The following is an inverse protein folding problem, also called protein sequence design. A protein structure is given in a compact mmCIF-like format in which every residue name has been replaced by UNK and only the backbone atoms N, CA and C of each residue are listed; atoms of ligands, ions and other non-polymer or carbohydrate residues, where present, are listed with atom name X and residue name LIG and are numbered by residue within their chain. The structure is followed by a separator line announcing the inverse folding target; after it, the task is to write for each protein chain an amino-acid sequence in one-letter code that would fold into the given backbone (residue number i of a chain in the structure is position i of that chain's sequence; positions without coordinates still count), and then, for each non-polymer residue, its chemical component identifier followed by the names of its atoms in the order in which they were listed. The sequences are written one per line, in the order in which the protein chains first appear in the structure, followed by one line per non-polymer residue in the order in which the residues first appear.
data_IF_677613598855
#
_entry.id   IF_677613598855
#
_cell.length_a   1.000
_cell.length_b   1.000
_cell.length_c   1.000
_cell.angle_alpha   90.00
_cell.angle_beta   90.00
_cell.angle_gamma   90.00
#
_symmetry.space_group_name_H-M   'P 1'
#
loop_
_entity.id
_entity.type
_entity.pdbx_description
1 polymer ?
#
# COMPACT_ATOMS: atom_id res chain seq x y z
N UNK A 1 -2.35 -14.32 -64.38
CA UNK A 1 -1.47 -15.09 -64.89
C UNK A 1 -0.03 -14.36 -64.72
N UNK A 2 1.18 -14.97 -64.54
CA UNK A 2 2.09 -13.96 -64.90
C UNK A 2 2.79 -12.94 -64.83
N UNK A 3 3.56 -12.30 -64.27
CA UNK A 3 5.05 -12.37 -63.56
C UNK A 3 5.44 -11.75 -62.50
N UNK A 4 6.55 -11.84 -62.37
CA UNK A 4 7.93 -11.82 -61.32
C UNK A 4 8.30 -9.81 -61.54
N UNK A 5 8.37 -9.44 -60.73
CA UNK A 5 9.86 -10.00 -59.59
C UNK A 5 11.01 -9.30 -60.39
N UNK A 6 11.55 -7.90 -60.16
CA UNK A 6 13.67 -7.95 -59.58
C UNK A 6 13.59 -6.92 -58.79
N UNK A 7 14.60 -7.08 -58.05
CA UNK A 7 15.42 -6.70 -56.98
C UNK A 7 16.93 -6.02 -57.42
N UNK A 8 17.32 -4.80 -57.33
CA UNK A 8 18.54 -4.27 -57.54
C UNK A 8 18.88 -3.12 -56.24
N UNK A 9 20.29 -3.97 -55.47
CA UNK A 9 20.85 -2.86 -54.85
C UNK A 9 21.53 -2.12 -55.45
N UNK A 10 22.02 -0.63 -54.54
CA UNK A 10 23.90 -0.54 -54.60
C UNK A 10 23.70 0.89 -53.57
N UNK A 11 24.04 1.29 -52.92
CA UNK A 11 24.92 2.64 -52.91
C UNK A 11 25.95 2.90 -52.94
N UNK A 12 27.02 4.02 -52.87
CA UNK A 12 27.39 4.28 -51.86
C UNK A 12 27.62 5.91 -51.47
N UNK A 13 27.77 6.98 -50.17
CA UNK A 13 29.31 7.40 -50.37
C UNK A 13 28.80 8.63 -49.43
N UNK A 14 30.14 8.49 -48.44
CA UNK A 14 30.26 9.44 -47.37
C UNK A 14 30.79 11.11 -48.23
N UNK A 15 30.54 12.08 -47.17
CA UNK A 15 31.89 12.50 -47.10
C UNK A 15 31.55 14.39 -45.95
N UNK A 16 32.15 14.01 -44.67
CA UNK A 16 32.91 14.87 -43.99
C UNK A 16 32.05 16.54 -43.92
N UNK A 17 31.97 16.82 -42.30
CA UNK A 17 32.15 17.93 -41.98
C UNK A 17 32.16 19.08 -42.16
N UNK A 18 32.00 20.09 -41.51
CA UNK A 18 32.71 20.83 -40.70
C UNK A 18 31.87 22.03 -39.82
N UNK A 19 31.39 22.46 -38.50
CA UNK A 19 32.01 23.96 -37.49
C UNK A 19 30.76 24.78 -38.15
N UNK A 20 30.22 26.16 -37.13
CA UNK A 20 30.10 26.10 -35.89
C UNK A 20 29.45 26.99 -35.32
N UNK A 21 28.65 26.68 -34.17
CA UNK A 21 27.89 27.62 -33.99
C UNK A 21 27.34 27.89 -32.42
N UNK A 22 28.07 28.59 -31.65
CA UNK A 22 27.79 28.32 -30.28
C UNK A 22 26.48 29.05 -29.48
N UNK A 23 26.00 28.83 -28.55
CA UNK A 23 24.77 29.47 -28.06
C UNK A 23 25.05 28.62 -26.66
N UNK A 24 25.61 29.58 -25.88
CA UNK A 24 25.47 29.40 -24.19
C UNK A 24 24.42 28.97 -23.28
N UNK A 25 24.17 27.79 -22.17
CA UNK A 25 22.69 26.99 -21.68
C UNK A 25 22.42 28.05 -20.58
N UNK A 26 21.82 27.77 -20.06
CA UNK A 26 21.49 27.68 -18.83
C UNK A 26 21.39 26.73 -18.02
N UNK A 27 22.07 26.26 -17.12
CA UNK A 27 22.29 25.23 -16.18
C UNK A 27 21.24 24.86 -15.20
N UNK A 28 20.73 23.48 -15.32
CA UNK A 28 19.95 22.84 -14.80
C UNK A 28 20.73 22.27 -13.49
N UNK A 29 20.02 22.33 -12.13
CA UNK A 29 20.55 21.68 -10.90
C UNK A 29 20.38 20.84 -10.77
N UNK A 30 21.08 20.06 -10.37
CA UNK A 30 20.90 18.46 -9.58
C UNK A 30 22.05 18.53 -8.53
N UNK A 31 22.33 18.32 -6.93
CA UNK A 31 21.40 16.62 -6.84
C UNK A 31 20.56 16.92 -5.41
N UNK A 32 19.86 16.23 -5.23
CA UNK A 32 19.16 15.63 -3.68
C UNK A 32 19.25 14.10 -4.02
N UNK A 33 19.95 13.65 -3.29
CA UNK A 33 20.63 11.77 -3.51
C UNK A 33 19.28 11.13 -3.27
N UNK A 34 18.56 10.86 -4.59
CA UNK A 34 18.29 9.04 -4.74
C UNK A 34 19.21 7.86 -3.75
N UNK A 35 19.15 7.52 -3.00
CA UNK A 35 19.85 6.30 -2.60
C UNK A 35 19.81 5.24 -3.55
N UNK A 36 20.81 4.66 -4.17
CA UNK A 36 21.19 3.61 -5.14
C UNK A 36 20.32 2.40 -4.20
N UNK A 37 20.16 1.72 -5.11
CA UNK A 37 19.01 0.40 -5.14
C UNK A 37 20.25 -0.01 -5.58
N UNK A 38 20.74 -1.39 -5.33
CA UNK A 38 22.13 -2.31 -5.73
C UNK A 38 21.00 -3.83 -6.81
N UNK A 39 20.66 -2.75 -7.82
CA UNK A 39 20.46 -3.79 -8.89
C UNK A 39 21.56 -4.74 -9.54
N UNK A 40 21.09 -6.08 -8.49
CA UNK A 40 22.08 -7.41 -8.50
C UNK A 40 21.19 -8.32 -10.13
N UNK A 41 22.85 -8.31 -10.85
CA UNK A 41 22.14 -9.06 -12.05
C UNK A 41 22.56 -10.35 -12.13
N UNK A 42 21.92 -11.21 -11.50
CA UNK A 42 21.67 -13.00 -11.21
C UNK A 42 20.83 -13.25 -11.25
N UNK A 43 20.81 -13.97 -12.40
CA UNK A 43 19.03 -14.75 -12.30
C UNK A 43 18.58 -15.99 -11.26
N UNK A 44 19.32 -16.23 -10.04
CA UNK A 44 19.35 -16.49 -8.71
C UNK A 44 19.47 -15.70 -7.72
N UNK A 45 19.05 -14.54 -7.54
CA UNK A 45 18.70 -13.96 -6.26
C UNK A 45 18.20 -14.25 -5.40
N UNK A 46 18.19 -15.56 -4.36
CA UNK A 46 17.42 -15.96 -3.13
C UNK A 46 17.32 -14.56 -2.44
N UNK A 47 16.78 -13.19 -2.07
CA UNK A 47 16.49 -12.89 -1.19
C UNK A 47 16.43 -13.49 0.13
N UNK A 48 17.05 -13.47 1.12
CA UNK A 48 17.04 -14.01 2.42
C UNK A 48 15.48 -13.44 3.39
N UNK A 49 14.67 -14.18 2.53
CA UNK A 49 13.19 -13.57 2.65
C UNK A 49 12.12 -14.31 3.14
N UNK A 50 12.49 -15.64 3.88
CA UNK A 50 11.62 -16.69 4.50
C UNK A 50 12.05 -16.34 5.92
N UNK A 51 11.46 -15.32 6.43
CA UNK A 51 11.67 -15.00 7.65
C UNK A 51 10.71 -16.28 8.61
N UNK A 52 11.68 -17.54 8.92
CA UNK A 52 11.24 -18.78 9.50
C UNK A 52 10.88 -18.37 10.88
N UNK A 53 9.63 -18.39 11.49
CA UNK A 53 9.40 -18.11 13.17
C UNK A 53 10.24 -18.83 14.09
N UNK A 54 11.11 -20.25 13.39
CA UNK A 54 11.66 -20.46 14.37
C UNK A 54 12.97 -21.97 13.68
N UNK A 55 13.76 -22.73 14.18
CA UNK A 55 14.40 -23.67 13.79
C UNK A 55 13.67 -25.11 13.51
N UNK A 56 12.35 -25.34 13.95
CA UNK A 56 11.61 -26.46 13.77
C UNK A 56 10.36 -26.10 11.97
N UNK A 57 10.56 -24.91 12.05
CA UNK A 57 9.80 -24.41 10.77
C UNK A 57 10.45 -24.67 9.66
N UNK A 58 11.59 -24.14 9.77
CA UNK A 58 12.84 -24.52 8.59
C UNK A 58 13.05 -25.60 8.55
N UNK A 59 12.92 -27.03 9.55
CA UNK A 59 13.01 -27.78 9.34
C UNK A 59 11.61 -28.97 8.66
N UNK A 60 10.80 -28.23 8.81
CA UNK A 60 9.38 -28.68 8.05
C UNK A 60 9.37 -28.44 6.99
N UNK A 61 9.67 -27.35 6.42
CA UNK A 61 10.20 -26.66 5.25
C UNK A 61 10.75 -27.66 4.05
N UNK A 62 12.09 -28.02 4.94
CA UNK A 62 13.33 -28.50 4.28
C UNK A 62 12.76 -30.07 4.11
N UNK A 63 11.95 -30.44 5.21
CA UNK A 63 11.21 -31.94 4.29
C UNK A 63 9.94 -32.10 3.26
N UNK A 64 9.21 -30.50 3.38
CA UNK A 64 8.58 -30.78 1.97
C UNK A 64 9.22 -30.22 0.98
N UNK A 65 9.99 -29.11 0.81
CA UNK A 65 10.45 -29.09 -0.31
C UNK A 65 11.36 -30.86 -0.94
N UNK A 66 11.86 -31.75 -0.21
CA UNK A 66 12.32 -32.46 -0.94
C UNK A 66 11.28 -34.14 -0.56
N UNK A 67 9.51 -34.02 -0.58
CA UNK A 67 8.63 -34.97 -0.38
C UNK A 67 8.88 -35.59 0.44
N UNK A 68 9.75 -35.60 1.41
CA UNK A 68 10.37 -37.02 2.36
C UNK A 68 9.16 -36.83 3.65
N UNK A 69 8.53 -38.49 3.96
CA UNK A 69 7.60 -38.30 5.11
C UNK A 69 8.71 -37.74 6.64
N UNK A 70 7.46 -37.62 6.72
CA UNK A 70 7.86 -36.90 8.21
C UNK A 70 8.28 -37.90 9.33
N UNK A 71 7.71 -38.95 8.89
CA UNK A 71 8.30 -40.53 9.96
C UNK A 71 9.23 -41.27 9.18
N UNK A 72 9.98 -41.10 8.00
CA UNK A 72 11.21 -41.81 7.42
C UNK A 72 12.16 -40.47 6.89
N UNK A 73 12.51 -39.66 8.14
CA UNK A 73 13.25 -38.60 7.87
C UNK A 73 14.86 -38.86 7.51
N UNK A 74 15.35 -39.22 6.40
CA UNK A 74 16.79 -38.95 6.21
C UNK A 74 17.37 -38.34 7.13
N UNK A 75 17.79 -38.18 8.30
CA UNK A 75 18.66 -37.34 9.20
C UNK A 75 20.28 -36.82 8.07
N UNK A 76 20.91 -37.93 7.75
CA UNK A 76 22.23 -37.61 7.09
C UNK A 76 22.16 -36.30 6.47
N UNK A 77 21.08 -36.18 5.37
CA UNK A 77 20.70 -35.36 4.72
C UNK A 77 20.56 -34.34 4.42
N UNK A 78 18.95 -34.06 5.51
CA UNK A 78 18.45 -33.08 6.36
C UNK A 78 19.61 -32.13 7.10
N UNK A 79 20.33 -33.25 8.07
CA UNK A 79 20.92 -32.25 8.69
C UNK A 79 22.08 -31.17 8.00
N UNK A 80 22.69 -31.82 6.95
CA UNK A 80 23.70 -31.40 6.34
C UNK A 80 23.05 -29.97 5.64
N UNK A 81 21.87 -30.07 4.86
CA UNK A 81 21.09 -28.70 4.87
C UNK A 81 21.07 -28.03 5.28
N UNK A 82 20.33 -28.27 6.94
CA UNK A 82 20.32 -27.23 7.99
C UNK A 82 21.17 -26.46 8.49
N UNK A 83 22.38 -27.22 8.44
CA UNK A 83 24.04 -26.68 8.53
C UNK A 83 24.20 -25.52 7.62
N UNK A 84 23.91 -25.68 6.30
CA UNK A 84 24.19 -24.59 5.14
C UNK A 84 23.70 -23.39 5.13
N UNK A 85 21.97 -23.96 5.90
CA UNK A 85 21.04 -22.41 5.77
C UNK A 85 21.40 -21.95 7.35
N UNK A 86 22.07 -22.69 8.08
CA UNK A 86 22.21 -21.88 9.19
C UNK A 86 23.80 -21.07 9.51
N UNK A 87 24.69 -21.90 8.56
CA UNK A 87 26.06 -20.77 8.14
C UNK A 87 26.15 -19.53 7.48
N UNK A 88 25.17 -19.60 5.95
CA UNK A 88 24.55 -18.38 5.62
C UNK A 88 23.96 -16.95 6.70
N UNK A 89 22.63 -18.03 7.46
CA UNK A 89 22.28 -16.97 8.39
C UNK A 89 23.21 -16.32 9.51
N UNK A 90 23.92 -17.16 9.79
CA UNK A 90 24.83 -16.56 10.42
C UNK A 90 25.87 -15.63 10.56
N UNK A 91 26.07 -15.49 8.74
CA UNK A 91 26.96 -14.46 7.97
C UNK A 91 25.49 -13.03 7.60
N UNK A 92 24.35 -12.89 8.14
CA UNK A 92 23.58 -12.03 7.88
C UNK A 92 23.41 -11.78 9.09
N UNK A 93 23.13 -12.81 10.70
CA UNK A 93 22.14 -11.85 11.86
C UNK A 93 22.87 -13.12 12.70
N UNK A 94 23.53 -12.85 13.47
CA UNK A 94 24.10 -13.69 14.85
C UNK A 94 23.08 -13.75 15.64
N UNK A 95 22.70 -12.70 16.31
CA UNK A 95 21.51 -12.75 17.13
C UNK A 95 20.34 -13.84 17.25
N UNK A 96 20.48 -14.11 15.41
CA UNK A 96 18.76 -14.78 14.74
C UNK A 96 19.63 -16.58 15.02
N UNK A 97 20.39 -16.57 14.57
CA UNK A 97 21.21 -17.94 15.05
C UNK A 97 21.40 -18.61 15.83
N UNK A 98 21.20 -17.91 17.43
CA UNK A 98 21.42 -18.80 18.71
C UNK A 98 20.33 -19.72 18.54
N UNK A 99 19.01 -19.47 18.31
CA UNK A 99 17.75 -20.57 18.53
C UNK A 99 18.44 -21.79 17.69
N UNK A 100 19.01 -21.58 16.54
CA UNK A 100 19.20 -23.01 15.61
C UNK A 100 20.88 -23.31 15.87
N UNK A 101 21.13 -23.09 16.61
CA UNK A 101 22.91 -23.33 16.88
C UNK A 101 22.24 -24.97 17.63
N UNK A 102 21.28 -24.58 18.84
CA UNK A 102 20.72 -25.85 19.70
C UNK A 102 20.08 -26.80 18.95
N UNK A 103 19.32 -26.54 17.45
CA UNK A 103 18.95 -27.59 16.53
C UNK A 103 19.96 -28.35 15.80
N UNK A 104 20.25 -27.25 15.47
CA UNK A 104 21.93 -28.09 14.66
C UNK A 104 22.62 -28.82 15.42
N UNK A 105 23.03 -28.41 16.88
CA UNK A 105 23.50 -29.71 17.88
C UNK A 105 22.47 -31.24 18.07
N UNK A 106 21.13 -30.83 18.01
CA UNK A 106 20.51 -31.72 17.85
C UNK A 106 20.57 -32.86 17.24
N UNK A 107 20.60 -31.73 15.53
CA UNK A 107 20.84 -33.05 14.21
C UNK A 107 21.90 -33.62 14.90
N UNK A 108 23.30 -32.86 15.02
CA UNK A 108 24.34 -33.78 14.36
C UNK A 108 24.61 -34.87 15.74
N UNK A 109 23.84 -34.82 17.28
CA UNK A 109 23.57 -35.77 17.95
C UNK A 109 22.96 -36.94 17.43
N UNK A 110 21.80 -36.49 17.41
CA UNK A 110 20.90 -37.93 16.27
C UNK A 110 21.69 -38.24 15.09
N UNK A 111 21.93 -37.79 14.34
CA UNK A 111 22.94 -37.99 13.02
C UNK A 111 23.94 -39.23 13.52
N UNK A 112 24.88 -38.75 14.76
CA UNK A 112 25.62 -39.29 15.09
C UNK A 112 25.48 -40.62 15.98
N UNK A 113 24.62 -40.84 16.43
CA UNK A 113 23.44 -42.23 17.24
C UNK A 113 22.94 -43.19 16.20
N UNK A 114 22.53 -42.84 15.40
CA UNK A 114 21.86 -43.02 13.94
C UNK A 114 23.13 -43.92 13.21
N UNK A 115 24.15 -43.39 12.85
CA UNK A 115 25.50 -44.16 12.18
C UNK A 115 26.37 -44.88 13.00
N UNK A 116 26.78 -44.94 14.35
CA UNK A 116 27.24 -45.81 15.05
C UNK A 116 26.44 -47.33 15.40
N UNK A 117 27.27 -48.07 15.15
CA UNK A 117 26.70 -49.82 15.11
C UNK A 117 26.14 -49.51 16.95
N UNK A 118 24.83 -50.36 16.80
CA UNK A 118 24.17 -50.62 17.93
C UNK A 118 25.19 -51.69 18.80
N UNK A 119 25.21 -51.68 19.92
CA UNK A 119 26.14 -52.19 21.36
C UNK A 119 24.79 -53.40 21.42
N UNK A 120 25.61 -54.40 21.17
CA UNK A 120 24.98 -56.17 20.72
C UNK A 120 24.48 -56.42 22.45
N UNK A 121 25.01 -55.51 23.63
CA UNK A 121 24.56 -56.11 25.05
C UNK A 121 23.76 -55.17 26.09
N UNK A 122 22.69 -54.33 24.66
CA UNK A 122 22.11 -52.89 25.67
C UNK A 122 20.46 -53.76 25.29
N UNK A 123 19.91 -53.31 27.27
CA UNK A 123 18.62 -53.68 27.17
C UNK A 123 17.72 -53.27 25.50
N UNK A 124 16.89 -54.12 25.48
CA UNK A 124 15.57 -53.80 24.63
C UNK A 124 14.76 -52.43 24.28
N UNK A 125 15.18 -51.85 25.57
CA UNK A 125 14.47 -50.45 25.77
C UNK A 125 15.01 -49.33 25.40
N UNK A 126 16.28 -49.84 25.29
CA UNK A 126 17.71 -48.32 24.99
C UNK A 126 17.48 -48.40 23.17
N UNK A 127 16.40 -49.13 22.73
CA UNK A 127 16.33 -48.93 21.40
C UNK A 127 14.97 -48.61 20.71
N UNK A 128 14.63 -47.47 20.80
CA UNK A 128 13.82 -46.75 20.40
C UNK A 128 14.42 -45.88 19.40
N UNK A 129 13.95 -45.58 18.23
CA UNK A 129 14.61 -44.78 17.36
C UNK A 129 14.78 -43.40 18.11
N UNK A 130 16.19 -43.43 17.51
CA UNK A 130 16.93 -41.83 18.45
C UNK A 130 15.83 -40.57 17.46
N UNK A 131 15.26 -40.60 16.42
CA UNK A 131 14.57 -39.40 15.85
C UNK A 131 13.04 -39.18 16.37
N UNK A 132 12.65 -40.24 17.23
CA UNK A 132 10.81 -40.40 17.42
C UNK A 132 10.75 -39.10 18.12
N UNK A 133 11.62 -38.65 18.98
CA UNK A 133 11.46 -37.34 19.88
C UNK A 133 11.16 -35.98 18.85
N UNK A 134 12.14 -36.25 17.68
CA UNK A 134 11.91 -34.98 16.67
C UNK A 134 10.85 -35.22 16.41
N UNK A 135 10.55 -36.08 15.64
CA UNK A 135 9.40 -36.18 15.21
C UNK A 135 7.99 -35.49 15.47
N UNK A 136 8.28 -36.33 16.57
CA UNK A 136 6.69 -36.01 18.03
C UNK A 136 7.10 -34.21 17.80
N UNK A 137 7.44 -33.53 17.98
CA UNK A 137 7.74 -32.37 17.88
C UNK A 137 7.58 -31.48 16.97
N UNK A 138 7.78 -32.25 15.64
CA UNK A 138 7.44 -31.38 14.65
C UNK A 138 6.38 -31.70 14.06
N UNK A 139 5.60 -33.17 14.42
CA UNK A 139 4.01 -33.15 14.25
C UNK A 139 3.22 -31.93 14.92
N UNK A 140 3.52 -31.75 16.23
CA UNK A 140 2.69 -30.57 17.17
C UNK A 140 3.13 -29.82 16.55
N UNK A 141 3.82 -28.96 16.53
CA UNK A 141 4.86 -27.70 15.70
C UNK A 141 4.04 -27.90 14.73
N UNK A 142 3.39 -28.51 13.69
CA UNK A 142 3.10 -28.73 12.22
C UNK A 142 1.14 -28.14 12.51
N UNK A 143 0.71 -28.80 13.57
CA UNK A 143 -0.85 -28.75 14.22
C UNK A 143 -0.62 -27.86 14.44
N UNK A 144 0.07 -26.69 15.68
CA UNK A 144 -0.16 -25.64 15.97
C UNK A 144 -0.28 -24.82 14.63
N UNK A 145 0.80 -24.61 13.71
CA UNK A 145 0.77 -23.79 12.80
C UNK A 145 -0.06 -24.14 11.83
N UNK A 146 -0.42 -24.81 11.75
CA UNK A 146 -2.05 -25.46 10.90
C UNK A 146 -3.40 -24.40 11.53
N UNK A 147 -3.36 -24.60 13.10
CA UNK A 147 -4.55 -24.23 13.78
C UNK A 147 -4.54 -22.55 13.23
N UNK A 148 -3.37 -21.90 13.88
CA UNK A 148 -3.42 -20.73 13.29
C UNK A 148 -3.04 -20.20 12.28
N UNK A 149 -2.81 -21.12 11.30
CA UNK A 149 -3.40 -20.43 9.98
C UNK A 149 -5.19 -20.36 10.04
N UNK A 150 -5.71 -21.20 10.55
CA UNK A 150 -7.20 -21.12 10.31
C UNK A 150 -7.63 -20.10 10.94
N UNK A 151 -6.96 -19.61 12.32
CA UNK A 151 -7.79 -19.11 12.94
C UNK A 151 -6.74 -17.60 12.05
N UNK A 152 -5.90 -17.21 11.74
CA UNK A 152 -5.74 -16.33 10.86
C UNK A 152 -6.72 -16.04 9.34
N UNK A 153 -7.03 -17.50 8.71
CA UNK A 153 -8.20 -16.93 7.93
C UNK A 153 -9.85 -17.12 8.47
N UNK A 154 -10.18 -17.45 9.69
CA UNK A 154 -11.22 -16.63 10.05
C UNK A 154 -11.25 -15.36 10.48
N UNK A 155 -10.13 -14.64 10.74
CA UNK A 155 -10.18 -13.12 11.35
C UNK A 155 -10.15 -12.90 10.28
N UNK A 156 -9.26 -12.92 8.80
CA UNK A 156 -9.84 -12.78 7.69
C UNK A 156 -10.99 -12.53 6.97
N UNK A 157 -11.69 -13.05 7.28
CA UNK A 157 -12.93 -13.56 7.09
C UNK A 157 -14.32 -12.29 7.85
N UNK A 158 -13.51 -12.52 9.39
CA UNK A 158 -14.24 -11.58 10.21
C UNK A 158 -14.19 -9.96 9.64
N UNK A 159 -13.06 -9.71 9.63
CA UNK A 159 -12.85 -8.24 9.21
C UNK A 159 -12.82 -7.65 7.61
N UNK A 160 -13.30 -8.36 6.72
CA UNK A 160 -13.97 -8.34 5.60
C UNK A 160 -15.50 -8.27 5.64
N UNK A 161 -16.36 -8.97 6.92
CA UNK A 161 -17.60 -8.47 7.42
C UNK A 161 -17.29 -6.80 8.18
N UNK A 162 -17.70 -5.96 7.86
CA UNK A 162 -18.04 -5.05 8.29
C UNK A 162 -19.59 -4.95 9.06
N UNK A 163 -19.26 -5.38 10.34
CA UNK A 163 -20.43 -5.41 10.84
C UNK A 163 -20.98 -3.46 11.39
N UNK A 164 -21.91 -2.91 11.51
CA UNK A 164 -22.00 -2.02 12.00
C UNK A 164 -22.98 -1.76 13.34
N UNK A 165 -21.86 -1.80 14.16
CA UNK A 165 -22.40 -2.18 15.60
C UNK A 165 -23.22 -1.05 16.53
N UNK A 166 -22.82 0.46 15.17
CA UNK A 166 -23.48 1.32 15.63
C UNK A 166 -25.41 1.37 15.71
N UNK A 167 -26.03 0.80 14.89
CA UNK A 167 -27.16 0.09 15.06
C UNK A 167 -27.86 -0.34 16.39
N UNK A 168 -27.11 -1.47 16.43
CA UNK A 168 -27.82 -2.45 17.81
C UNK A 168 -27.73 -1.58 19.27
N UNK A 169 -27.06 -0.30 19.24
CA UNK A 169 -26.54 0.37 20.75
C UNK A 169 -27.97 0.98 20.71
N UNK A 170 -28.79 1.35 19.61
CA UNK A 170 -29.98 2.76 19.37
C UNK A 170 -31.04 1.72 19.31
N UNK A 171 -31.32 0.71 18.97
CA UNK A 171 -32.50 -0.65 19.49
C UNK A 171 -32.81 -0.91 20.49
N UNK A 172 -31.72 -1.03 21.72
CA UNK A 172 -32.11 -1.25 23.24
C UNK A 172 -31.67 -0.33 24.44
N UNK A 173 -31.74 1.18 24.23
CA UNK A 173 -31.72 2.04 24.96
C UNK A 173 -33.11 2.70 25.04
N UNK A 174 -34.18 1.85 25.02
CA UNK A 174 -35.46 1.84 25.75
C UNK A 174 -35.49 1.48 26.86
N UNK A 175 -35.13 1.38 27.76
CA UNK A 175 -35.63 0.77 29.36
C UNK A 175 -34.78 0.53 30.19
N UNK A 176 -33.18 0.41 30.20
CA UNK A 176 -32.99 0.26 31.62
C UNK A 176 -31.36 0.36 31.51
N UNK A 177 -30.70 1.64 32.26
CA UNK A 177 -29.52 2.05 32.41
C UNK A 177 -28.75 0.30 33.51
N UNK A 178 -28.76 -0.33 32.45
CA UNK A 178 -27.81 -1.23 33.79
C UNK A 178 -26.78 -0.74 34.26
N UNK A 179 -26.66 -0.91 35.68
CA UNK A 179 -25.37 -0.50 36.15
C UNK A 179 -24.09 -1.19 35.61
N UNK A 180 -23.21 -0.55 35.03
CA UNK A 180 -22.68 -1.37 34.39
C UNK A 180 -21.32 -1.90 35.26
N UNK A 181 -21.28 -3.09 35.25
CA UNK A 181 -20.46 -4.46 36.04
C UNK A 181 -19.43 -4.20 35.88
N UNK A 182 -18.38 -2.74 35.39
CA UNK A 182 -17.32 -2.61 34.72
C UNK A 182 -16.33 -3.19 35.66
N UNK A 183 -15.39 -3.83 35.46
CA UNK A 183 -14.07 -4.17 36.12
C UNK A 183 -12.93 -3.28 35.82
N UNK A 184 -11.78 -3.40 36.38
CA UNK A 184 -10.22 -2.46 36.12
C UNK A 184 -9.91 -3.54 34.92
N UNK A 185 -9.71 -4.68 34.44
CA UNK A 185 -9.48 -5.28 33.35
C UNK A 185 -9.97 -5.11 32.34
N UNK A 186 -11.81 -4.78 32.15
CA UNK A 186 -12.24 -4.20 31.20
C UNK A 186 -11.86 -3.07 30.20
N UNK A 187 -11.49 -1.69 31.40
CA UNK A 187 -11.12 -1.05 31.10
C UNK A 187 -9.61 -0.68 30.54
N UNK A 188 -9.01 -1.55 31.06
CA UNK A 188 -7.75 -1.82 30.86
C UNK A 188 -7.89 -2.25 29.03
N UNK A 189 -8.86 -3.34 29.11
CA UNK A 189 -9.08 -3.76 27.50
C UNK A 189 -9.71 -3.32 26.57
N UNK A 190 -10.52 -2.17 26.99
CA UNK A 190 -10.97 -1.21 26.09
C UNK A 190 -9.82 0.04 25.83
N UNK A 191 -9.42 0.40 26.60
CA UNK A 191 -8.09 1.10 26.13
C UNK A 191 -6.92 0.34 25.27
N UNK A 192 -6.34 -0.76 25.34
CA UNK A 192 -5.79 -1.50 24.96
C UNK A 192 -6.70 -1.16 23.21
N UNK A 193 -7.96 -1.75 22.78
CA UNK A 193 -8.50 -1.75 22.28
C UNK A 193 -8.25 -0.45 21.29
N UNK A 194 -8.74 0.92 22.10
CA UNK A 194 -8.06 1.84 21.00
C UNK A 194 -7.25 2.42 20.94
N UNK A 195 -5.79 1.87 21.85
CA UNK A 195 -4.86 2.14 20.93
C UNK A 195 -4.40 1.17 19.83
N UNK A 196 -4.40 0.26 19.96
CA UNK A 196 -4.29 -0.61 18.39
C UNK A 196 -5.06 -0.01 17.29
N UNK A 197 -5.84 0.40 17.86
CA UNK A 197 -6.83 1.10 16.57
C UNK A 197 -6.15 2.56 16.23
N UNK A 198 -5.62 3.19 17.32
CA UNK A 198 -5.03 4.62 16.86
C UNK A 198 -3.96 4.37 16.32
N UNK A 199 -3.29 3.09 16.27
CA UNK A 199 -1.77 2.98 15.76
C UNK A 199 -2.00 2.03 13.85
N UNK A 200 -3.11 1.92 14.13
CA UNK A 200 -3.51 1.12 12.86
C UNK A 200 -4.58 1.99 12.01
N UNK A 201 -4.74 2.81 12.34
CA UNK A 201 -5.28 3.92 11.68
C UNK A 201 -4.45 4.38 10.06
N UNK A 202 -5.51 3.76 9.25
CA UNK A 202 -4.52 4.74 7.88
C UNK A 202 -4.75 6.31 8.45
N UNK A 203 -3.59 7.01 7.98
CA UNK A 203 -3.40 8.16 7.34
C UNK A 203 -4.03 8.35 5.72
N UNK A 204 -4.87 8.61 5.75
CA UNK A 204 -5.52 8.52 4.61
C UNK A 204 -5.04 10.02 4.40
N UNK A 205 -4.44 10.68 4.03
CA UNK A 205 -3.98 11.60 3.21
C UNK A 205 -5.20 12.00 2.23
N UNK A 206 -6.56 12.26 2.42
CA UNK A 206 -6.64 12.91 1.45
C UNK A 206 -7.40 14.36 1.56
N UNK A 207 -6.05 14.28 0.28
CA UNK A 207 -6.09 15.29 -0.60
C UNK A 207 -7.68 16.33 -1.10
N UNK A 208 -7.96 16.65 0.05
CA UNK A 208 -9.22 17.70 -0.80
C UNK A 208 -8.57 18.73 -1.47
N UNK A 209 -9.03 18.27 -2.99
CA UNK A 209 -8.98 19.27 -3.51
C UNK A 209 -9.71 20.54 -3.18
N UNK A 210 -8.88 21.58 -2.22
CA UNK A 210 -9.65 22.67 -1.94
C UNK A 210 -9.77 24.09 -2.96
N UNK A 211 -11.35 23.70 -3.70
CA UNK A 211 -11.70 24.49 -4.65
C UNK A 211 -11.84 25.96 -3.56
N UNK A 212 -10.73 27.07 -4.48
CA UNK A 212 -10.87 27.72 -3.71
C UNK A 212 -12.16 28.86 -4.48
N UNK A 213 -12.41 30.02 -3.50
CA UNK A 213 -13.47 31.11 -4.30
C UNK A 213 -12.71 32.18 -5.29
N UNK A 214 -11.40 32.21 -5.33
CA UNK A 214 -10.90 33.09 -6.52
C UNK A 214 -10.80 32.27 -8.05
N UNK A 215 -10.59 30.50 -7.71
CA UNK A 215 -10.61 29.86 -8.83
C UNK A 215 -12.27 29.57 -9.11
N UNK A 216 -13.11 29.82 -8.99
CA UNK A 216 -14.41 29.94 -9.29
C UNK A 216 -14.83 31.01 -9.77
N UNK A 217 -14.06 32.34 -8.98
CA UNK A 217 -14.49 33.50 -9.78
C UNK A 217 -13.87 32.96 -11.25
N UNK A 218 -12.33 33.08 -10.98
CA UNK A 218 -11.48 32.81 -12.61
C UNK A 218 -12.57 31.87 -13.62
N UNK A 219 -12.98 30.69 -13.17
CA UNK A 219 -13.67 30.22 -14.21
C UNK A 219 -15.37 30.53 -14.62
N UNK A 220 -15.91 31.33 -13.56
CA UNK A 220 -17.29 32.32 -13.99
C UNK A 220 -16.38 33.43 -15.00
N UNK A 221 -15.29 34.11 -14.84
CA UNK A 221 -15.19 35.05 -15.86
C UNK A 221 -14.91 34.67 -16.96
N UNK A 222 -14.46 33.35 -17.18
CA UNK A 222 -13.87 32.82 -18.28
C UNK A 222 -15.50 31.93 -19.23
N UNK A 223 -15.87 31.54 -18.37
CA UNK A 223 -17.03 31.15 -18.80
C UNK A 223 -17.86 32.56 -19.24
N UNK A 224 -18.24 33.20 -18.74
CA UNK A 224 -19.32 34.33 -18.99
C UNK A 224 -18.33 34.47 -20.43
N UNK A 225 -16.93 35.46 -20.37
CA UNK A 225 -16.45 35.37 -21.54
C UNK A 225 -16.31 34.62 -23.13
N UNK A 226 -16.75 33.73 -22.75
CA UNK A 226 -17.36 32.73 -23.81
C UNK A 226 -18.91 33.12 -24.45
N UNK A 227 -19.48 33.09 -23.37
CA UNK A 227 -20.81 33.69 -24.31
C UNK A 227 -21.36 34.78 -23.80
N UNK A 228 -22.31 35.47 -24.89
CA UNK A 228 -22.59 36.79 -25.06
C UNK A 228 -24.44 36.77 -24.50
N UNK A 229 -24.58 35.24 -24.65
CA UNK A 229 -26.64 34.95 -23.87
C UNK A 229 -26.28 35.13 -22.59
N UNK A 230 -27.19 35.51 -22.30
CA UNK A 230 -27.81 35.17 -20.76
C UNK A 230 -27.64 33.73 -20.34
N UNK A 231 -27.07 32.90 -19.57
CA UNK A 231 -26.47 31.86 -18.29
C UNK A 231 -28.29 31.46 -17.67
N UNK A 232 -28.50 30.22 -17.82
CA UNK A 232 -28.91 30.05 -16.64
C UNK A 232 -28.14 29.80 -15.62
N UNK A 233 -28.91 30.15 -14.18
CA UNK A 233 -27.38 29.73 -13.11
C UNK A 233 -27.81 28.20 -12.64
N UNK A 234 -28.81 27.34 -12.86
CA UNK A 234 -29.22 25.67 -12.55
C UNK A 234 -27.99 25.01 -14.12
N UNK A 235 -28.15 25.98 -15.02
CA UNK A 235 -26.69 25.11 -15.43
C UNK A 235 -25.13 25.19 -15.47
N UNK A 236 -24.97 26.46 -14.45
CA UNK A 236 -23.81 26.34 -13.91
C UNK A 236 -23.70 25.98 -12.88
N UNK A 237 -24.69 25.69 -11.80
CA UNK A 237 -24.44 24.56 -10.75
C UNK A 237 -24.38 23.19 -11.14
N UNK A 238 -24.77 22.96 -12.06
CA UNK A 238 -25.06 21.07 -12.26
C UNK A 238 -23.43 21.00 -12.94
N UNK A 239 -22.76 21.83 -13.23
CA UNK A 239 -21.42 21.02 -13.55
C UNK A 239 -20.41 21.57 -12.83
N UNK A 240 -20.74 21.13 -11.27
CA UNK A 240 -20.28 21.34 -10.01
C UNK A 240 -20.53 20.45 -9.38
N UNK A 241 -19.74 19.03 -9.20
CA UNK A 241 -19.44 17.96 -8.62
C UNK A 241 -19.39 17.97 -7.33
N UNK A 242 -18.96 19.00 -6.30
CA UNK A 242 -18.86 19.11 -4.62
C UNK A 242 -19.41 19.44 -4.30
N UNK A 243 -19.98 19.38 -2.92
CA UNK A 243 -20.33 20.59 -2.16
C UNK A 243 -19.42 21.17 -1.61
N UNK A 244 -18.60 21.58 -1.41
CA UNK A 244 -17.98 22.93 -0.87
C UNK A 244 -17.36 23.27 -2.39
N UNK A 245 -16.78 23.00 -3.64
CA UNK A 245 -17.78 23.61 -4.92
C UNK A 245 -18.43 24.56 -5.37
N UNK A 246 -19.70 24.05 -4.88
CA UNK A 246 -20.62 24.62 -4.91
C UNK A 246 -21.05 25.48 -4.23
N UNK A 247 -20.86 25.35 -3.11
CA UNK A 247 -21.03 26.73 -1.70
C UNK A 247 -19.69 27.71 -2.23
N UNK A 248 -18.45 27.76 -2.72
CA UNK A 248 -17.51 28.41 -3.21
C UNK A 248 -18.06 29.00 -4.82
N UNK A 249 -18.52 28.21 -5.35
CA UNK A 249 -19.04 28.73 -6.84
C UNK A 249 -20.59 29.84 -6.37
N UNK A 250 -21.74 29.72 -5.37
CA UNK A 250 -22.24 30.41 -4.82
C UNK A 250 -22.04 32.13 -4.15
N UNK A 251 -20.41 31.27 -3.46
CA UNK A 251 -19.87 32.92 -2.76
C UNK A 251 -19.14 33.51 -3.83
N UNK A 252 -18.55 32.74 -4.99
CA UNK A 252 -17.85 33.86 -6.15
C UNK A 252 -19.11 34.61 -7.14
N UNK A 253 -20.17 34.05 -7.23
CA UNK A 253 -21.06 34.09 -7.92
C UNK A 253 -21.89 35.59 -7.54
N UNK A 254 -22.13 35.47 -5.63
CA UNK A 254 -22.54 36.62 -4.95
C UNK A 254 -21.40 37.86 -5.44
N UNK A 255 -20.00 37.49 -4.89
CA UNK A 255 -18.97 38.53 -5.00
C UNK A 255 -19.01 39.30 -6.52
N UNK A 256 -19.14 38.90 -7.45
CA UNK A 256 -19.54 39.26 -8.91
C UNK A 256 -20.50 40.00 -9.13
N UNK A 257 -21.78 39.95 -8.39
CA UNK A 257 -22.74 40.43 -8.02
C UNK A 257 -22.68 41.85 -7.68
N UNK A 258 -21.80 41.32 -6.25
CA UNK A 258 -21.33 42.20 -5.50
C UNK A 258 -20.51 43.78 -5.94
N UNK A 259 -19.90 43.18 -6.76
CA UNK A 259 -18.87 43.97 -7.54
C UNK A 259 -19.68 44.21 -9.03
N UNK A 260 -20.56 44.09 -8.74
CA UNK A 260 -21.37 44.76 -10.69
C UNK A 260 -21.03 44.20 -12.08
N UNK A 261 -19.95 43.51 -11.98
CA UNK A 261 -20.12 42.49 -13.10
C UNK A 261 -20.68 41.66 -13.47
N UNK A 262 -21.33 41.27 -12.77
CA UNK A 262 -23.12 40.46 -13.01
C UNK A 262 -23.95 41.26 -12.68
N UNK A 263 -25.15 41.14 -13.61
CA UNK A 263 -26.50 40.89 -13.43
C UNK A 263 -27.39 39.88 -13.13
N UNK A 264 -28.24 40.01 -11.71
CA UNK A 264 -28.85 38.32 -12.35
C UNK A 264 -30.46 39.32 -12.46
N UNK A 265 -31.27 38.54 -13.20
CA UNK A 265 -32.76 38.93 -13.79
C UNK A 265 -33.45 37.20 -13.18
N UNK A 266 -34.70 37.56 -12.47
CA UNK A 266 -35.51 36.50 -12.34
C UNK A 266 -37.00 36.94 -12.59
N UNK A 267 -37.55 36.29 -14.22
CA UNK A 267 -38.98 37.05 -14.07
C UNK A 267 -39.85 36.86 -13.83
N UNK A 268 -39.98 35.81 -12.56
CA UNK A 268 -40.96 35.14 -11.82
C UNK A 268 -40.76 34.76 -10.43
N UNK A 269 -41.50 34.78 -9.32
CA UNK A 269 -41.54 34.33 -7.86
C UNK A 269 -40.77 32.94 -8.07
N UNK A 270 -39.41 32.37 -7.54
CA UNK A 270 -39.06 30.61 -7.44
C UNK A 270 -38.67 30.51 -9.06
N UNK A 271 -38.85 31.56 -10.03
CA UNK A 271 -38.49 31.36 -11.45
C UNK A 271 -36.66 31.13 -11.80
N UNK A 272 -36.82 31.10 -12.81
CA UNK A 272 -35.19 30.64 -13.05
C UNK A 272 -34.55 31.99 -12.96
N UNK A 273 -33.37 31.68 -12.82
CA UNK A 273 -32.53 32.98 -12.60
C UNK A 273 -31.39 33.03 -13.52
N UNK A 274 -31.70 34.03 -14.37
CA UNK A 274 -30.65 33.78 -15.83
C UNK A 274 -29.31 35.54 -15.02
N UNK A 275 -27.93 34.75 -15.54
CA UNK A 275 -26.54 35.70 -15.24
C UNK A 275 -26.69 36.38 -16.68
N UNK A 276 -26.76 37.89 -16.67
CA UNK A 276 -26.02 38.43 -17.89
C UNK A 276 -24.75 39.57 -17.63
N UNK A 277 -23.98 39.65 -18.28
CA UNK A 277 -22.42 40.86 -18.31
C UNK A 277 -22.85 41.99 -18.25
N UNK A 278 -22.56 42.68 -17.06
CA UNK A 278 -22.76 44.13 -17.16
C UNK A 278 -21.98 45.17 -18.34
N UNK A 279 -22.39 46.36 -18.63
CA UNK A 279 -21.66 47.08 -20.00
C UNK A 279 -19.96 47.34 -19.10
N UNK A 280 -20.14 47.12 -17.98
CA UNK A 280 -18.43 47.68 -17.63
C UNK A 280 -17.56 46.25 -17.37
N UNK A 281 -17.93 45.12 -17.82
CA UNK A 281 -17.71 43.81 -17.05
C UNK A 281 -15.74 43.52 -17.61
N UNK A 282 -15.98 43.98 -18.75
CA UNK A 282 -14.19 43.90 -18.81
C UNK A 282 -13.39 44.55 -18.00
N UNK A 283 -14.03 45.95 -17.95
CA UNK A 283 -13.61 47.22 -17.28
C UNK A 283 -12.94 46.71 -15.92
N UNK A 284 -14.01 46.44 -15.11
CA UNK A 284 -14.34 45.82 -13.51
C UNK A 284 -13.23 45.06 -13.33
N UNK A 285 -12.84 43.87 -14.42
CA UNK A 285 -12.19 42.36 -13.95
C UNK A 285 -11.11 42.88 -14.47
N UNK A 286 -10.93 44.00 -15.64
CA UNK A 286 -9.85 44.55 -15.70
C UNK A 286 -8.86 44.81 -14.41
N UNK A 287 -9.62 45.97 -14.04
CA UNK A 287 -8.70 46.64 -12.62
C UNK A 287 -8.87 45.43 -11.34
N UNK A 288 -10.21 44.73 -11.42
CA UNK A 288 -9.35 43.67 -10.62
C UNK A 288 -8.31 43.13 -10.59
N UNK A 289 -7.86 42.74 -11.34
CA UNK A 289 -6.35 41.62 -11.61
C UNK A 289 -5.52 42.98 -11.39
N UNK A 290 -5.45 43.92 -11.59
CA UNK A 290 -4.25 45.00 -11.53
C UNK A 290 -4.34 45.27 -9.69
N UNK A 291 -5.17 45.29 -9.20
CA UNK A 291 -5.37 45.51 -7.92
C UNK A 291 -4.95 44.03 -7.12
N UNK A 292 -4.78 43.05 -7.84
CA UNK A 292 -4.42 41.49 -7.03
C UNK A 292 -2.84 41.18 -7.69
N UNK A 293 -2.29 42.14 -8.36
CA UNK A 293 -0.60 42.17 -8.94
C UNK A 293 -0.07 43.32 -8.16
N UNK A 294 -0.60 44.19 -7.52
CA UNK A 294 -0.15 45.50 -6.75
C UNK A 294 0.57 44.59 -5.66
N UNK A 295 0.21 43.52 -4.97
CA UNK A 295 0.70 43.10 -3.75
C UNK A 295 1.47 42.28 -3.18
N UNK A 296 2.20 41.98 -4.91
CA UNK A 296 3.28 41.31 -4.75
C UNK A 296 5.02 41.33 -3.80
#
# INVERSE_FOLDING_TARGET
MRNMAENLKIAPANDIATEDGSTLAPVVPMPTAQKPQPESDFPFSVTVGDVYEGPLDLLLDLIRKQDIDIYDIPIGRITAQYLAYVEKLRELDVNVAAEFIYMAAVLIHIKSKMLLPRDPAAASDAQDDPRAELVSRLLEHEKFKSAAQMLMQKQQIEDAVRSNPAIHEFMEAEGTEPEIAADVIDLVKTFQQILERARSRPILEVDEETVTVGQMIDYLQRRLALEDKPLRLKQILRNVNSHQALVCMFLALLEMVRLQAIQLRQDRIFGEILLRKHTGFDAIIAEQTAVRDDWR
#
